data_IF_257587962681
#
_entry.id   IF_257587962681
#
_cell.length_a   1.000
_cell.length_b   1.000
_cell.length_c   1.000
_cell.angle_alpha   90.00
_cell.angle_beta   90.00
_cell.angle_gamma   90.00
#
_symmetry.space_group_name_H-M   'P 1'
#
loop_
_entity.id
_entity.type
_entity.pdbx_description
1 polymer ?
#
# COMPACT_ATOMS: atom_id res chain seq x y z
N UNK A 1 23.20 0.86 -62.86
CA UNK A 1 23.32 1.54 -61.40
C UNK A 1 22.73 3.16 -61.41
N UNK A 2 21.74 2.99 -60.55
CA UNK A 2 21.06 3.94 -60.19
C UNK A 2 19.94 3.57 -58.51
N UNK A 3 21.05 4.08 -57.24
CA UNK A 3 20.63 3.88 -55.85
C UNK A 3 19.20 4.80 -55.39
N UNK A 4 17.71 4.54 -55.22
CA UNK A 4 16.63 5.02 -55.01
C UNK A 4 16.59 4.39 -53.64
N UNK A 5 17.02 4.84 -52.64
CA UNK A 5 17.02 4.86 -51.05
C UNK A 5 15.61 5.07 -50.93
N UNK A 6 14.60 4.32 -50.15
CA UNK A 6 13.42 4.54 -49.60
C UNK A 6 13.72 4.33 -48.25
N UNK A 7 13.82 6.38 -47.98
CA UNK A 7 13.84 6.59 -46.31
C UNK A 7 11.78 6.49 -45.83
N UNK A 8 12.17 4.70 -44.94
CA UNK A 8 11.16 4.27 -44.35
C UNK A 8 11.55 5.33 -42.96
N UNK A 9 10.66 6.77 -42.74
CA UNK A 9 10.58 6.82 -41.44
C UNK A 9 9.77 5.98 -40.55
N UNK A 10 11.17 5.16 -39.27
CA UNK A 10 10.23 4.53 -38.47
C UNK A 10 10.82 4.83 -37.10
N UNK A 11 10.24 5.83 -36.45
CA UNK A 11 9.10 5.05 -35.24
C UNK A 11 9.61 6.45 -34.16
N UNK A 12 8.64 6.86 -33.74
CA UNK A 12 8.42 7.56 -32.19
C UNK A 12 7.45 6.13 -31.28
N UNK A 13 8.00 4.88 -31.63
CA UNK A 13 6.72 4.19 -30.33
C UNK A 13 7.81 3.66 -29.46
N UNK A 14 8.99 3.50 -29.96
CA UNK A 14 9.95 3.28 -28.35
C UNK A 14 10.14 3.86 -27.29
N UNK A 15 9.88 4.70 -27.17
CA UNK A 15 10.09 5.39 -25.74
C UNK A 15 8.93 5.29 -24.57
N UNK A 16 7.62 4.72 -24.89
CA UNK A 16 6.68 4.15 -23.87
C UNK A 16 7.14 2.69 -23.49
N UNK A 17 7.87 1.84 -23.93
CA UNK A 17 8.51 -0.08 -24.04
C UNK A 17 9.66 0.35 -22.59
N UNK A 18 10.53 1.23 -22.68
CA UNK A 18 11.35 1.12 -21.88
C UNK A 18 12.02 1.80 -20.45
N UNK A 19 10.36 2.43 -20.45
CA UNK A 19 10.73 3.05 -18.96
C UNK A 19 10.93 2.48 -17.71
N UNK A 20 9.72 0.67 -18.02
CA UNK A 20 10.23 0.16 -16.54
C UNK A 20 12.16 -0.07 -16.61
N UNK A 21 12.79 0.33 -17.75
CA UNK A 21 14.22 -0.22 -17.78
C UNK A 21 14.89 0.35 -17.46
N UNK A 22 14.77 2.07 -17.85
CA UNK A 22 15.04 2.59 -17.23
C UNK A 22 15.17 3.60 -16.04
N UNK A 23 14.45 2.74 -15.20
CA UNK A 23 14.30 3.56 -13.25
C UNK A 23 13.14 2.64 -12.82
N UNK A 24 13.39 1.45 -12.55
CA UNK A 24 13.00 0.14 -11.82
C UNK A 24 12.11 0.66 -10.46
N UNK A 25 11.49 0.04 -9.50
CA UNK A 25 10.75 0.48 -8.92
C UNK A 25 11.78 0.94 -7.59
N UNK A 26 11.86 1.49 -6.38
CA UNK A 26 12.95 1.71 -5.91
C UNK A 26 12.70 0.15 -4.52
N UNK A 27 13.69 -0.83 -4.79
CA UNK A 27 13.23 -2.19 -3.66
C UNK A 27 13.92 -1.88 -2.51
N UNK A 28 13.07 -2.76 -1.44
CA UNK A 28 14.21 -2.70 0.11
C UNK A 28 15.56 -2.62 -0.24
N UNK A 29 16.27 -2.34 0.76
CA UNK A 29 17.59 -3.44 0.92
C UNK A 29 17.48 -4.10 1.74
N UNK A 30 18.69 -4.77 2.11
CA UNK A 30 18.87 -6.51 3.05
C UNK A 30 19.08 -5.67 4.14
N UNK A 31 19.15 -4.30 4.72
CA UNK A 31 19.63 -4.38 6.25
C UNK A 31 18.62 -4.07 7.46
N UNK A 32 18.80 -5.21 7.90
CA UNK A 32 17.67 -5.29 9.30
C UNK A 32 17.56 -4.08 10.29
N UNK A 33 16.39 -3.38 10.42
CA UNK A 33 16.28 -2.79 11.35
C UNK A 33 14.67 -2.90 12.18
N UNK A 34 15.36 -3.47 13.60
CA UNK A 34 14.58 -4.00 14.28
C UNK A 34 13.96 -2.86 15.53
N UNK A 35 14.37 -1.59 14.91
CA UNK A 35 13.85 -0.22 15.91
C UNK A 35 12.31 0.51 14.65
N UNK A 36 12.81 0.15 13.08
CA UNK A 36 11.91 0.40 12.45
C UNK A 36 10.67 -1.27 12.73
N UNK A 37 10.57 -2.31 12.98
CA UNK A 37 10.21 -2.93 13.29
C UNK A 37 8.74 -2.57 14.30
N UNK A 38 9.78 -2.48 15.54
CA UNK A 38 8.95 -1.51 16.36
C UNK A 38 8.30 -0.63 16.50
N UNK A 39 8.39 0.28 15.09
CA UNK A 39 7.64 1.48 14.91
C UNK A 39 6.59 1.30 14.44
N UNK A 40 6.42 -0.07 13.27
CA UNK A 40 5.60 -0.19 12.68
C UNK A 40 4.53 -1.04 13.07
N UNK A 41 5.16 -1.79 13.72
CA UNK A 41 3.97 -2.28 15.08
C UNK A 41 2.95 -1.44 16.02
N UNK A 42 4.25 -0.46 16.56
CA UNK A 42 3.16 0.69 17.05
C UNK A 42 1.92 1.28 16.18
N UNK A 43 2.38 1.44 14.97
CA UNK A 43 1.32 2.04 14.03
C UNK A 43 0.34 1.22 13.60
N UNK A 44 0.25 0.01 13.50
CA UNK A 44 -0.71 -1.28 13.67
C UNK A 44 -1.76 -1.02 15.07
N UNK A 45 -0.80 -1.29 15.90
CA UNK A 45 -1.39 -1.69 17.30
C UNK A 45 -1.97 -0.14 17.44
N UNK A 46 -2.08 0.93 17.06
CA UNK A 46 -2.60 2.69 17.29
C UNK A 46 -3.93 2.20 16.44
N UNK A 47 -3.69 1.56 14.83
CA UNK A 47 -4.65 1.48 13.92
C UNK A 47 -5.81 0.40 14.29
N UNK A 48 -5.18 -0.32 14.96
CA UNK A 48 -6.47 -1.64 15.71
C UNK A 48 -7.06 -0.82 16.52
N UNK A 49 -6.38 -0.35 17.66
CA UNK A 49 -7.05 0.28 18.93
C UNK A 49 -8.33 1.73 18.49
N UNK A 50 -8.17 2.15 17.25
CA UNK A 50 -8.67 3.36 16.37
C UNK A 50 -10.10 2.66 15.87
N UNK A 51 -10.56 1.22 16.01
CA UNK A 51 -11.17 0.51 15.81
C UNK A 51 -12.05 -0.02 16.73
N UNK A 52 -12.87 1.70 17.21
CA UNK A 52 -13.70 1.42 18.20
C UNK A 52 -15.42 1.91 18.03
N UNK A 53 -16.26 1.27 18.10
CA UNK A 53 -17.59 1.66 17.46
C UNK A 53 -18.22 2.70 18.25
N UNK A 54 -17.38 3.28 19.31
CA UNK A 54 -17.36 4.70 20.41
C UNK A 54 -17.29 5.73 19.59
N UNK A 55 -16.32 5.54 18.97
CA UNK A 55 -15.38 6.23 17.87
C UNK A 55 -15.58 6.71 16.70
N UNK A 56 -16.33 5.47 16.26
CA UNK A 56 -16.56 5.23 14.88
C UNK A 56 -17.62 4.49 14.85
N UNK A 57 -18.82 5.44 14.72
CA UNK A 57 -20.66 4.60 14.78
C UNK A 57 -20.52 4.01 12.88
N UNK A 58 -20.71 2.49 13.18
CA UNK A 58 -20.75 1.93 12.00
C UNK A 58 -19.80 0.80 11.99
N UNK A 59 -18.85 1.11 12.93
CA UNK A 59 -18.26 -0.63 12.94
C UNK A 59 -18.99 -1.32 13.90
N UNK A 60 -18.91 -2.57 13.67
CA UNK A 60 -19.23 -3.91 14.81
C UNK A 60 -18.22 -4.08 15.78
N UNK A 61 -18.54 -4.36 16.99
CA UNK A 61 -17.63 -4.27 18.28
C UNK A 61 -16.23 -5.46 18.15
N UNK A 62 -16.56 -6.49 17.22
CA UNK A 62 -15.67 -7.39 17.01
C UNK A 62 -14.19 -6.79 15.98
N UNK A 63 -14.44 -5.64 15.36
CA UNK A 63 -13.63 -5.13 14.55
C UNK A 63 -11.90 -5.40 14.40
N UNK A 64 -11.81 -4.52 15.83
CA UNK A 64 -10.50 -4.65 16.35
C UNK A 64 -10.22 -6.06 16.35
N UNK A 65 -11.17 -7.01 16.76
CA UNK A 65 -10.53 -8.60 17.20
C UNK A 65 -9.98 -9.43 15.65
N UNK A 66 -11.16 -8.86 14.89
CA UNK A 66 -11.52 -9.29 13.46
C UNK A 66 -9.87 -8.80 12.36
N UNK A 67 -9.53 -7.72 13.02
CA UNK A 67 -8.29 -7.10 12.14
C UNK A 67 -7.24 -7.81 12.60
N UNK A 68 -7.02 -8.36 13.78
CA UNK A 68 -5.70 -9.29 14.11
C UNK A 68 -5.87 -10.64 13.60
N UNK A 69 -7.19 -10.92 13.42
CA UNK A 69 -7.12 -12.63 12.98
C UNK A 69 -6.71 -11.89 11.16
N UNK A 70 -7.22 -10.75 10.26
CA UNK A 70 -6.56 -10.31 9.83
C UNK A 70 -4.74 -10.70 9.20
N UNK A 71 -4.49 -9.55 10.33
CA UNK A 71 -3.00 -9.44 10.27
C UNK A 71 -2.31 -10.67 10.43
N UNK A 72 -2.85 -12.25 11.05
CA UNK A 72 -2.24 -13.06 10.76
C UNK A 72 -1.95 -13.99 9.80
N UNK A 73 -3.31 -13.40 9.10
CA UNK A 73 -3.11 -14.15 7.25
C UNK A 73 -1.83 -13.18 6.75
N UNK A 74 -1.53 -12.06 7.09
CA UNK A 74 -0.14 -11.38 6.74
C UNK A 74 0.92 -12.50 6.74
N UNK A 75 2.02 -12.73 5.57
CA UNK A 75 3.48 -12.93 5.82
C UNK A 75 4.15 -11.77 5.45
N UNK A 76 4.10 -10.85 4.32
CA UNK A 76 4.78 -9.69 4.14
C UNK A 76 4.16 -8.85 3.37
N UNK A 77 5.01 -7.27 3.63
CA UNK A 77 4.47 -6.19 3.50
C UNK A 77 5.55 -5.47 2.98
N UNK A 78 5.44 -5.26 1.69
CA UNK A 78 6.20 -4.55 0.93
C UNK A 78 6.24 -3.32 -0.10
N UNK A 79 6.95 -2.20 1.09
CA UNK A 79 6.93 -0.62 0.95
C UNK A 79 7.41 -0.53 -0.05
N UNK A 80 7.56 0.44 -1.23
CA UNK A 80 8.23 0.64 -2.06
C UNK A 80 7.34 1.81 -2.88
N UNK A 81 8.61 3.32 -3.42
CA UNK A 81 7.96 3.70 -4.32
C UNK A 81 7.42 3.23 -5.65
N UNK A 82 6.29 3.58 -6.38
CA UNK A 82 5.71 3.19 -8.09
C UNK A 82 6.89 3.28 -8.69
N UNK A 83 7.55 4.61 -8.78
CA UNK A 83 8.78 4.95 -9.58
C UNK A 83 10.47 5.15 -8.46
N UNK A 84 11.03 4.69 -9.71
CA UNK A 84 12.66 4.78 -8.89
C UNK A 84 13.05 5.97 -8.88
N UNK A 85 13.99 6.40 -8.67
CA UNK A 85 14.86 7.83 -8.13
C UNK A 85 15.20 8.47 -8.93
N UNK A 86 15.28 8.12 -10.41
CA UNK A 86 16.22 8.44 -11.99
C UNK A 86 14.89 9.09 -12.54
N UNK A 87 13.43 9.01 -12.53
CA UNK A 87 12.41 9.29 -12.99
C UNK A 87 12.06 10.58 -12.96
N UNK A 88 12.21 11.44 -14.02
CA UNK A 88 12.05 12.99 -14.01
C UNK A 88 10.71 13.72 -13.98
N UNK A 89 9.53 12.51 -13.42
CA UNK A 89 8.50 12.90 -13.18
C UNK A 89 7.85 12.29 -11.93
N UNK A 90 8.65 13.02 -11.05
CA UNK A 90 8.29 12.13 -9.57
C UNK A 90 7.26 12.72 -8.79
N UNK A 91 6.16 13.64 -9.52
CA UNK A 91 5.13 14.40 -9.05
C UNK A 91 3.83 13.23 -8.98
N UNK A 92 3.61 12.38 -9.14
CA UNK A 92 2.82 11.23 -9.63
C UNK A 92 3.56 9.94 -8.64
N UNK A 93 4.67 9.88 -8.60
CA UNK A 93 5.54 9.01 -7.71
C UNK A 93 4.24 8.22 -6.54
N UNK A 94 3.92 7.64 -5.89
CA UNK A 94 2.76 6.63 -4.85
C UNK A 94 3.86 5.77 -4.32
N UNK A 95 3.83 5.89 -2.75
CA UNK A 95 4.34 4.79 -2.36
C UNK A 95 2.66 3.73 -1.75
N UNK A 96 3.76 2.51 -2.97
CA UNK A 96 2.98 1.23 -3.11
C UNK A 96 2.40 0.24 -1.78
N UNK A 97 2.20 -0.20 -0.95
CA UNK A 97 2.34 -1.48 -0.22
C UNK A 97 1.89 -2.69 -1.07
N UNK A 98 2.48 -3.92 -1.25
CA UNK A 98 2.34 -5.04 -1.46
C UNK A 98 2.40 -6.10 -0.07
N UNK A 99 1.02 -6.89 -0.26
CA UNK A 99 1.01 -7.71 0.86
C UNK A 99 1.30 -8.77 0.09
N UNK A 100 1.73 -9.76 1.06
CA UNK A 100 2.08 -11.28 0.46
C UNK A 100 1.13 -12.00 1.81
N UNK A 101 0.07 -13.00 1.52
CA UNK A 101 -0.43 -13.95 2.44
C UNK A 101 0.56 -14.98 2.66
N UNK A 102 0.04 -15.65 3.80
CA UNK A 102 0.75 -16.32 4.61
C UNK A 102 0.55 -18.09 3.19
N UNK A 103 -0.98 -17.91 2.99
CA UNK A 103 -0.59 -18.99 1.58
C UNK A 103 -0.32 -18.56 0.40
N UNK A 104 0.28 -17.47 0.61
CA UNK A 104 1.42 -16.94 -0.62
C UNK A 104 0.46 -16.01 -1.83
N UNK A 105 -1.01 -15.69 -1.54
CA UNK A 105 -1.53 -14.68 -2.00
C UNK A 105 -1.20 -13.44 -2.25
N UNK A 106 -0.98 -12.82 -3.27
CA UNK A 106 -0.72 -11.16 -3.73
C UNK A 106 -1.90 -10.79 -3.62
N UNK A 107 -1.86 -9.56 -2.68
CA UNK A 107 -3.08 -8.59 -2.80
C UNK A 107 -2.79 -7.73 -3.66
N UNK A 108 -3.93 -6.85 -4.58
CA UNK A 108 -3.66 -5.42 -4.91
C UNK A 108 -2.91 -4.36 -4.46
N UNK A 109 -1.89 -4.14 -4.93
CA UNK A 109 -1.38 -3.06 -3.99
C UNK A 109 -1.64 -1.65 -4.29
N UNK A 110 -1.80 -1.47 -2.81
CA UNK A 110 -2.21 -0.60 -1.89
C UNK A 110 -1.63 1.04 -1.99
N UNK A 111 -1.99 1.55 -2.87
CA UNK A 111 -1.89 2.67 -3.09
C UNK A 111 -1.99 4.00 -1.84
N UNK A 112 -0.53 4.57 -1.48
CA UNK A 112 -0.96 5.81 -0.55
C UNK A 112 -0.21 6.86 -0.79
N UNK A 113 -0.09 7.61 -0.12
CA UNK A 113 0.54 9.38 -0.77
C UNK A 113 1.37 9.39 -1.30
N UNK A 114 2.12 10.66 -1.89
CA UNK A 114 3.43 10.89 -2.64
C UNK A 114 4.48 9.95 -2.11
N UNK A 115 4.87 9.44 -2.86
CA UNK A 115 6.69 9.09 -2.40
C UNK A 115 7.77 9.87 -2.64
N UNK A 116 8.37 10.09 -1.99
CA UNK A 116 9.48 11.16 -2.01
C UNK A 116 11.08 10.90 -1.89
N UNK A 117 11.94 11.61 -1.47
CA UNK A 117 13.15 11.03 -1.11
C UNK A 117 13.50 10.30 -0.13
N UNK A 118 12.64 11.17 1.03
CA UNK A 118 12.50 10.52 2.21
C UNK A 118 11.52 10.07 2.75
N UNK A 119 10.69 9.40 1.77
CA UNK A 119 10.14 8.17 1.65
C UNK A 119 11.15 6.89 2.27
N UNK A 120 10.13 6.03 3.16
CA UNK A 120 11.13 5.04 3.67
C UNK A 120 10.75 3.61 2.81
N UNK A 121 11.53 3.10 2.58
CA UNK A 121 11.29 1.86 1.26
C UNK A 121 12.06 0.40 2.01
N UNK A 122 11.12 -0.19 2.45
CA UNK A 122 11.13 -1.69 3.70
C UNK A 122 10.29 -2.53 2.92
N UNK A 123 10.79 -3.99 3.70
CA UNK A 123 9.99 -5.17 3.90
C UNK A 123 9.90 -5.55 4.79
N UNK A 124 8.80 -5.78 5.45
CA UNK A 124 8.33 -6.24 6.78
C UNK A 124 7.73 -7.35 6.50
N UNK A 125 8.18 -8.42 7.71
CA UNK A 125 8.06 -9.74 7.71
C UNK A 125 7.12 -9.92 8.65
N UNK A 126 5.74 -10.75 8.72
CA UNK A 126 5.03 -10.74 9.71
C UNK A 126 5.13 -12.29 10.26
N UNK A 127 4.67 -12.68 11.61
CA UNK A 127 4.39 -13.71 12.19
C UNK A 127 3.51 -13.97 13.59
N UNK A 128 2.27 -14.53 13.44
CA UNK A 128 1.23 -14.51 14.03
C UNK A 128 0.70 -12.90 14.53
N UNK A 129 0.36 -12.72 13.65
CA UNK A 129 0.18 -10.71 13.54
C UNK A 129 0.64 -9.58 13.78
N UNK A 130 2.21 -10.17 14.18
CA UNK A 130 3.02 -8.78 14.09
C UNK A 130 4.38 -8.90 13.60
N UNK A 131 4.78 -8.04 13.20
CA UNK A 131 6.01 -7.58 12.20
C UNK A 131 7.23 -8.21 13.35
N UNK A 132 7.61 -9.33 12.75
CA UNK A 132 9.07 -10.12 13.50
C UNK A 132 10.37 -9.66 12.99
N UNK A 133 10.77 -9.02 11.79
CA UNK A 133 11.71 -8.37 11.19
C UNK A 133 11.31 -7.32 9.66
N UNK A 134 12.22 -6.29 10.00
CA UNK A 134 11.78 -5.56 8.68
C UNK A 134 13.65 -5.11 7.94
N UNK A 135 13.36 -5.01 6.88
CA UNK A 135 14.81 -5.01 5.61
C UNK A 135 14.47 -3.84 5.05
N UNK A 136 15.25 -3.08 5.49
CA UNK A 136 15.52 -1.46 4.70
C UNK A 136 17.00 -1.52 3.75
N UNK A 137 16.80 -0.41 3.02
CA UNK A 137 17.86 0.53 2.36
C UNK A 137 18.89 1.79 2.93
N UNK A 138 18.38 1.49 4.70
CA UNK A 138 19.06 2.53 5.68
C UNK A 138 18.73 3.98 5.31
N UNK A 139 17.77 4.66 4.76
CA UNK A 139 17.49 5.53 4.55
C UNK A 139 16.64 5.86 6.35
N UNK A 140 16.23 5.13 6.34
CA UNK A 140 15.62 5.94 8.15
C UNK A 140 16.30 6.14 9.13
N UNK A 141 18.16 5.55 8.95
CA UNK A 141 19.30 6.40 9.55
C UNK A 141 19.55 7.50 9.40
N UNK A 142 19.35 8.54 8.44
CA UNK A 142 19.04 9.68 8.59
C UNK A 142 18.78 10.53 9.20
N UNK A 143 17.54 10.15 9.78
CA UNK A 143 16.46 10.66 10.66
C UNK A 143 16.82 10.34 12.18
N UNK A 144 16.43 11.13 13.07
CA UNK A 144 15.92 10.97 14.69
C UNK A 144 14.45 9.80 14.24
N UNK A 145 14.46 9.19 15.59
CA UNK A 145 13.60 7.90 15.78
C UNK A 145 12.30 8.73 15.51
N UNK A 146 12.21 10.05 16.34
CA UNK A 146 10.90 11.07 16.54
C UNK A 146 10.71 11.42 15.52
N UNK A 147 11.51 11.80 14.27
CA UNK A 147 11.59 12.03 12.77
C UNK A 147 10.65 10.64 11.91
N UNK A 148 11.22 9.81 12.57
CA UNK A 148 10.69 8.47 11.66
C UNK A 148 9.49 7.89 11.71
N UNK A 149 8.83 8.45 13.06
CA UNK A 149 7.45 7.89 13.50
C UNK A 149 6.36 8.71 12.91
N UNK A 150 6.76 10.44 12.91
CA UNK A 150 6.25 11.05 11.93
C UNK A 150 6.28 10.85 10.54
N UNK A 151 6.87 10.30 9.82
CA UNK A 151 7.26 9.61 8.34
C UNK A 151 5.85 9.16 8.00
N UNK A 152 5.20 9.75 7.08
CA UNK A 152 4.02 9.67 6.56
C UNK A 152 3.86 7.95 6.08
N UNK A 153 4.58 7.44 5.62
CA UNK A 153 3.94 6.38 5.43
C UNK A 153 4.80 5.32 6.27
N UNK A 154 4.66 5.71 7.65
CA UNK A 154 5.13 5.19 8.63
C UNK A 154 4.03 5.05 9.75
N UNK A 155 3.51 6.15 9.88
CA UNK A 155 2.39 6.59 10.59
C UNK A 155 0.83 6.03 10.35
N UNK A 156 0.76 6.42 8.84
CA UNK A 156 -0.58 5.80 8.20
C UNK A 156 -0.28 4.04 8.06
N UNK A 157 0.57 3.63 8.21
CA UNK A 157 1.22 2.05 7.95
C UNK A 157 -0.03 0.82 8.12
N UNK A 158 0.06 0.89 9.63
CA UNK A 158 -1.33 0.34 9.63
C UNK A 158 -3.02 0.49 9.63
N UNK A 159 -2.91 2.03 9.55
CA UNK A 159 -4.08 2.33 8.57
C UNK A 159 -4.60 1.81 7.35
N UNK A 160 -3.22 2.13 6.44
CA UNK A 160 -3.36 1.47 5.44
C UNK A 160 -3.49 -0.09 4.89
N UNK A 161 -2.92 -1.36 5.58
CA UNK A 161 -3.19 -2.57 5.91
C UNK A 161 -4.60 -2.88 6.41
N UNK A 162 -5.08 -2.00 7.55
CA UNK A 162 -6.47 -2.85 7.60
C UNK A 162 -7.70 -2.16 7.22
N UNK A 163 -7.24 -1.36 6.21
CA UNK A 163 -8.22 -0.09 5.43
C UNK A 163 -8.30 -1.42 4.08
N UNK A 164 -7.01 -2.19 3.69
CA UNK A 164 -7.30 -3.01 2.56
C UNK A 164 -8.05 -4.26 2.60
N UNK A 165 -8.06 -4.83 4.38
CA UNK A 165 -9.15 -5.67 4.85
C UNK A 165 -10.26 -5.37 4.81
N UNK A 166 -10.89 -4.25 5.10
CA UNK A 166 -12.06 -3.37 5.25
C UNK A 166 -13.15 -3.21 4.05
N UNK A 167 -12.21 -3.22 2.64
CA UNK A 167 -12.31 -3.44 1.29
C UNK A 167 -12.79 -4.24 0.75
N UNK A 168 -11.85 -5.45 0.97
CA UNK A 168 -12.13 -6.50 0.84
C UNK A 168 -12.90 -7.34 1.16
N UNK A 169 -13.48 -7.25 2.66
CA UNK A 169 -14.13 -8.30 3.64
C UNK A 169 -14.76 -6.99 4.16
N UNK A 170 -15.57 -6.70 4.27
CA UNK A 170 -16.04 -5.69 4.71
C UNK A 170 -17.12 -6.31 5.93
N UNK A 171 -17.80 -7.56 5.34
CA UNK A 171 -18.34 -7.54 6.79
C UNK A 171 -17.28 -8.15 7.93
N UNK A 172 -16.38 -8.02 8.41
CA UNK A 172 -15.14 -8.32 8.99
C UNK A 172 -15.66 -7.15 9.85
N UNK A 173 -15.80 -5.92 9.59
CA UNK A 173 -15.83 -4.43 10.18
C UNK A 173 -17.11 -4.00 10.20
N UNK A 174 -18.10 -4.15 9.23
CA UNK A 174 -19.57 -3.34 9.41
C UNK A 174 -20.58 -4.45 9.52
N UNK A 175 -21.77 -3.84 9.93
CA UNK A 175 -23.20 -4.75 9.99
C UNK A 175 -22.72 -5.21 8.19
N UNK A 176 -24.59 -6.07 8.03
CA UNK A 176 -24.44 -6.57 6.97
C UNK A 176 -25.13 -5.40 6.28
N UNK A 177 -24.81 -4.64 4.77
CA UNK A 177 -25.55 -3.65 4.27
C UNK A 177 -26.93 -3.65 4.25
N UNK A 178 -28.13 -2.90 5.08
CA UNK A 178 -29.37 -3.43 4.50
C UNK A 178 -29.98 -3.45 2.86
N UNK A 179 -30.80 -4.31 2.63
CA UNK A 179 -31.25 -4.70 1.19
C UNK A 179 -31.46 -3.55 0.40
N UNK A 180 -31.03 -3.39 -0.49
CA UNK A 180 -31.37 -2.29 -1.56
C UNK A 180 -32.73 -2.37 -1.66
N UNK A 181 -33.14 -0.92 -1.63
CA UNK A 181 -34.71 -0.97 -2.31
C UNK A 181 -34.96 -1.18 -3.41
N UNK A 182 -36.31 -1.56 -3.64
CA UNK A 182 -36.42 -1.96 -5.38
C UNK A 182 -36.12 -0.64 -5.89
N UNK A 183 -35.21 -0.56 -7.35
CA UNK A 183 -35.03 0.63 -8.17
C UNK A 183 -36.33 1.45 -8.16
N UNK A 184 -36.41 2.50 -7.97
CA UNK A 184 -37.41 3.58 -8.11
C UNK A 184 -37.88 3.58 -9.46
N UNK A 185 -39.20 3.06 -10.06
CA UNK A 185 -39.91 3.37 -11.24
C UNK A 185 -39.96 4.34 -11.64
N UNK A 186 -38.93 5.25 -12.11
CA UNK A 186 -39.11 6.75 -12.86
C UNK A 186 -40.19 6.73 -13.42
N UNK A 187 -40.86 5.71 -14.47
CA UNK A 187 -42.03 6.16 -15.28
C UNK A 187 -43.02 6.57 -14.74
N UNK A 188 -43.24 5.96 -13.42
CA UNK A 188 -44.24 6.16 -12.73
C UNK A 188 -44.19 7.80 -11.82
N UNK A 189 -42.76 8.79 -12.35
CA UNK A 189 -43.12 9.87 -11.91
C UNK A 189 -43.47 11.12 -13.06
N UNK A 190 -43.90 10.43 -13.63
CA UNK A 190 -44.05 10.97 -15.14
C UNK A 190 -45.76 11.19 -16.01
N UNK A 191 -46.13 10.28 -14.89
CA UNK A 191 -47.78 9.99 -14.77
C UNK A 191 -48.75 11.21 -13.73
#
# INVERSE_FOLDING_TARGET
MAVGVVLAAALPITYLSLTPLLAPPAEPGDLSSPTLAKVLNESIDTAVADLDPKKWPGLIPEAAANSRVFLREVAEVVARCSKGPLEPNQKYNRMLFHLVGVDGFRYEPITSRGCGEDSLIFRATFKDGRITEVFTDGRERRHSLEEVKHLVNIREFGKVLISSDKQRHPERYYPPAPPQAPPRDVSKDWE
#
